data_IF_647642259224
#
_entry.id   IF_647642259224
#
_cell.length_a   1.000
_cell.length_b   1.000
_cell.length_c   1.000
_cell.angle_alpha   90.00
_cell.angle_beta   90.00
_cell.angle_gamma   90.00
#
_symmetry.space_group_name_H-M   'P 1'
#
loop_
_entity.id
_entity.type
_entity.pdbx_description
1 polymer ?
#
# COMPACT_ATOMS: atom_id res chain seq x y z
N UNK A 1 -33.16 -12.10 49.15
CA UNK A 1 -31.87 -11.86 48.93
C UNK A 1 -31.52 -12.47 47.71
N UNK A 2 -33.05 -13.90 47.56
CA UNK A 2 -33.18 -14.55 46.10
C UNK A 2 -33.46 -13.55 44.73
N UNK A 3 -34.08 -12.08 44.97
CA UNK A 3 -34.99 -11.28 44.45
C UNK A 3 -33.84 -10.70 43.37
N UNK A 4 -33.17 -10.15 44.30
CA UNK A 4 -31.56 -9.45 43.88
C UNK A 4 -30.89 -10.57 42.97
N UNK A 5 -30.43 -11.39 43.27
CA UNK A 5 -29.97 -12.36 42.84
C UNK A 5 -30.20 -12.52 40.78
N UNK A 6 -31.75 -12.78 41.20
CA UNK A 6 -32.65 -13.19 39.85
C UNK A 6 -32.83 -11.93 39.24
N UNK A 7 -32.51 -10.93 39.37
CA UNK A 7 -32.40 -9.74 38.98
C UNK A 7 -31.31 -9.08 38.34
N UNK A 8 -30.14 -9.20 38.81
CA UNK A 8 -28.53 -9.33 38.03
C UNK A 8 -28.58 -10.30 37.40
N UNK A 9 -28.79 -11.67 37.10
CA UNK A 9 -29.12 -12.77 36.37
C UNK A 9 -29.71 -12.12 34.86
N UNK A 10 -31.06 -11.71 34.93
CA UNK A 10 -31.72 -11.41 33.98
C UNK A 10 -31.00 -9.70 32.98
N UNK A 11 -30.35 -9.33 34.04
CA UNK A 11 -29.80 -8.22 33.97
C UNK A 11 -28.23 -8.39 32.72
N UNK A 12 -27.43 -9.23 33.45
CA UNK A 12 -26.26 -10.11 33.01
C UNK A 12 -27.09 -10.79 31.17
N UNK A 13 -27.67 -11.50 31.42
CA UNK A 13 -28.15 -11.82 30.25
C UNK A 13 -28.74 -10.90 29.17
N UNK A 14 -29.30 -10.02 29.40
CA UNK A 14 -30.07 -9.19 28.59
C UNK A 14 -28.76 -8.01 27.93
N UNK A 15 -27.64 -7.49 28.72
CA UNK A 15 -26.45 -7.28 28.69
C UNK A 15 -25.96 -7.82 27.53
N UNK A 16 -25.51 -9.61 27.48
CA UNK A 16 -24.89 -10.78 27.04
C UNK A 16 -26.12 -10.94 25.44
N UNK A 17 -27.16 -10.41 25.94
CA UNK A 17 -27.88 -10.27 24.33
C UNK A 17 -27.93 -9.54 23.49
N UNK A 18 -27.41 -7.93 24.27
CA UNK A 18 -27.25 -6.80 23.48
C UNK A 18 -25.85 -6.73 23.01
N UNK A 19 -24.90 -7.94 23.26
CA UNK A 19 -23.54 -7.72 23.09
C UNK A 19 -23.45 -8.67 21.97
N UNK A 20 -24.23 -9.76 22.26
CA UNK A 20 -24.47 -10.52 20.65
C UNK A 20 -25.07 -9.92 19.57
N UNK A 21 -26.26 -8.88 19.72
CA UNK A 21 -26.52 -8.74 18.61
C UNK A 21 -25.76 -7.13 17.77
N UNK A 22 -24.81 -6.53 18.58
CA UNK A 22 -23.56 -5.81 18.49
C UNK A 22 -22.80 -6.27 17.87
N UNK A 23 -22.16 -7.42 18.15
CA UNK A 23 -21.11 -8.53 17.25
C UNK A 23 -21.61 -8.76 15.78
N UNK A 24 -22.62 -9.27 15.62
CA UNK A 24 -23.30 -10.07 14.66
C UNK A 24 -23.34 -8.63 13.42
N UNK A 25 -24.02 -7.47 14.18
CA UNK A 25 -24.20 -6.29 12.83
C UNK A 25 -22.97 -6.06 12.64
N UNK A 26 -21.54 -5.80 13.39
CA UNK A 26 -20.26 -5.28 13.27
C UNK A 26 -19.46 -6.62 12.00
N UNK A 27 -19.52 -7.57 12.13
CA UNK A 27 -19.66 -8.87 11.33
C UNK A 27 -19.96 -8.51 10.36
N UNK A 28 -21.30 -8.36 10.01
CA UNK A 28 -21.67 -8.17 9.05
C UNK A 28 -21.16 -7.40 8.00
N UNK A 29 -21.25 -5.65 8.75
CA UNK A 29 -20.82 -4.66 8.45
C UNK A 29 -19.61 -4.68 7.53
N UNK A 30 -18.28 -5.49 8.78
CA UNK A 30 -17.13 -5.65 8.36
C UNK A 30 -17.12 -6.71 7.00
N UNK A 31 -17.85 -7.27 6.65
CA UNK A 31 -18.11 -8.50 5.69
C UNK A 31 -18.29 -7.89 4.31
N UNK A 32 -19.38 -6.80 4.16
CA UNK A 32 -19.90 -5.59 3.47
C UNK A 32 -18.75 -5.16 3.13
N UNK A 33 -17.65 -3.95 3.61
CA UNK A 33 -17.04 -3.60 3.52
C UNK A 33 -15.75 -4.30 2.81
N UNK A 34 -15.29 -5.38 3.04
CA UNK A 34 -14.34 -6.57 2.84
C UNK A 34 -14.54 -6.96 1.18
N UNK A 35 -16.05 -6.92 0.97
CA UNK A 35 -16.12 -7.26 -0.23
C UNK A 35 -16.59 -6.28 -1.26
N UNK A 36 -16.51 -4.90 -0.75
CA UNK A 36 -16.39 -3.77 -1.53
C UNK A 36 -14.79 -3.80 -1.70
N UNK A 37 -13.64 -3.63 -0.76
CA UNK A 37 -13.01 -3.68 -1.08
C UNK A 37 -11.91 -4.12 -1.87
N UNK A 38 -12.41 -5.90 -1.73
CA UNK A 38 -11.76 -6.66 -3.06
C UNK A 38 -12.70 -6.67 -4.31
N UNK A 39 -13.76 -6.01 -4.35
CA UNK A 39 -14.00 -6.00 -5.74
C UNK A 39 -13.32 -4.49 -6.14
N UNK A 40 -13.29 -3.37 -5.74
CA UNK A 40 -12.26 -2.25 -6.05
C UNK A 40 -10.87 -2.44 -6.10
N UNK A 41 -10.41 -3.45 -5.49
CA UNK A 41 -9.02 -4.22 -5.97
C UNK A 41 -9.03 -4.70 -7.00
N UNK A 42 -10.06 -4.98 -7.95
CA UNK A 42 -9.83 -5.46 -8.62
C UNK A 42 -9.55 -5.12 -10.24
N UNK A 43 -9.12 -4.48 -9.99
CA UNK A 43 -8.10 -4.94 -11.14
C UNK A 43 -6.64 -5.40 -10.81
N UNK A 44 -6.47 -6.83 -11.37
CA UNK A 44 -5.36 -7.17 -11.31
C UNK A 44 -4.75 -6.76 -12.48
N UNK A 45 -4.18 -5.35 -12.39
CA UNK A 45 -3.41 -4.70 -13.06
C UNK A 45 -1.83 -5.50 -12.33
N UNK A 46 -0.68 -6.25 -12.81
CA UNK A 46 0.31 -6.87 -12.37
C UNK A 46 0.69 -5.42 -11.30
N UNK A 47 0.90 -5.05 -10.24
CA UNK A 47 1.86 -3.98 -9.43
C UNK A 47 2.59 -3.70 -10.32
N UNK A 48 2.50 -2.46 -10.99
CA UNK A 48 3.14 -2.34 -12.17
C UNK A 48 4.99 -2.38 -11.67
N UNK A 49 5.81 -3.47 -12.04
CA UNK A 49 6.97 -3.89 -11.24
C UNK A 49 8.12 -2.40 -11.60
N UNK A 50 7.90 -1.88 -12.35
CA UNK A 50 8.52 -0.57 -12.84
C UNK A 50 8.69 0.74 -11.30
N UNK A 51 7.52 1.07 -11.09
CA UNK A 51 7.29 1.74 -9.97
C UNK A 51 8.46 1.31 -8.63
N UNK A 52 7.97 -0.66 -8.47
CA UNK A 52 8.67 -1.29 -7.31
C UNK A 52 10.02 -0.88 -7.45
N UNK A 53 11.10 -1.22 -8.24
CA UNK A 53 12.19 -0.69 -8.65
C UNK A 53 12.82 0.31 -8.30
N UNK A 54 12.23 1.43 -8.31
CA UNK A 54 12.68 2.60 -8.00
C UNK A 54 12.23 3.31 -6.58
N UNK A 55 11.30 2.27 -6.28
CA UNK A 55 10.78 2.44 -4.88
C UNK A 55 9.86 3.55 -4.54
N UNK A 56 9.03 3.12 -5.80
CA UNK A 56 8.00 4.36 -5.69
C UNK A 56 6.38 3.73 -5.94
N UNK A 57 5.34 4.20 -5.79
CA UNK A 57 4.40 3.57 -5.59
C UNK A 57 3.49 3.98 -7.21
N UNK A 58 2.96 3.13 -7.39
CA UNK A 58 2.08 3.57 -8.54
C UNK A 58 1.29 4.77 -8.92
N UNK A 59 0.46 4.91 -7.93
CA UNK A 59 -0.02 6.06 -7.34
C UNK A 59 1.05 7.61 -6.60
N UNK A 60 1.97 7.20 -6.91
CA UNK A 60 2.65 8.80 -6.11
C UNK A 60 2.80 9.65 -7.51
N UNK A 61 3.08 11.20 -6.70
CA UNK A 61 2.61 12.48 -7.42
C UNK A 61 3.88 12.76 -8.30
N UNK A 62 3.36 13.47 -9.21
CA UNK A 62 4.70 13.76 -10.30
C UNK A 62 5.82 14.49 -9.63
N UNK A 63 5.69 15.11 -8.68
CA UNK A 63 7.05 15.87 -7.52
C UNK A 63 7.80 14.60 -7.14
N UNK A 64 6.95 13.74 -6.58
CA UNK A 64 7.88 12.51 -5.90
C UNK A 64 8.78 11.60 -7.17
N UNK A 65 7.67 11.22 -8.40
CA UNK A 65 8.59 11.36 -9.30
C UNK A 65 9.97 11.88 -10.51
N UNK A 66 9.65 13.25 -9.99
CA UNK A 66 10.79 13.85 -10.31
C UNK A 66 11.87 13.89 -9.65
N UNK A 67 11.54 14.18 -8.25
CA UNK A 67 12.59 13.88 -7.10
C UNK A 67 13.64 12.86 -7.09
N UNK A 68 12.62 11.75 -7.01
CA UNK A 68 13.32 10.25 -6.94
C UNK A 68 14.51 10.26 -8.43
N UNK A 69 13.90 10.61 -9.68
CA UNK A 69 14.83 10.31 -10.69
C UNK A 69 16.12 11.49 -10.44
N UNK A 70 16.03 12.51 -10.18
CA UNK A 70 16.89 13.27 -9.53
C UNK A 70 17.94 12.53 -8.47
N UNK A 71 17.54 12.32 -7.49
CA UNK A 71 17.96 11.44 -6.49
C UNK A 71 18.69 10.27 -6.74
N UNK A 72 18.53 9.42 -7.56
CA UNK A 72 18.81 8.24 -8.46
C UNK A 72 20.04 9.09 -9.25
N UNK A 73 19.47 9.86 -10.26
CA UNK A 73 20.74 10.65 -10.87
C UNK A 73 22.15 10.87 -10.41
N UNK A 74 22.25 11.50 -9.02
CA UNK A 74 23.15 11.98 -7.84
C UNK A 74 23.28 10.43 -7.20
N UNK A 75 23.10 9.46 -6.99
CA UNK A 75 23.75 8.50 -6.78
C UNK A 75 24.51 7.73 -7.32
N UNK A 76 23.94 7.55 -8.69
CA UNK A 76 24.73 6.46 -9.42
C UNK A 76 25.12 7.46 -10.85
N UNK A 77 25.48 8.46 -10.63
CA UNK A 77 26.13 9.19 -11.46
C UNK A 77 27.83 8.92 -11.59
N UNK A 78 28.08 8.57 -12.78
CA UNK A 78 29.63 7.97 -13.23
C UNK A 78 30.59 8.82 -12.50
N UNK A 79 30.46 9.79 -12.54
CA UNK A 79 31.63 11.44 -11.92
C UNK A 79 31.81 10.87 -10.39
N UNK A 80 31.22 10.20 -9.48
CA UNK A 80 31.09 10.29 -8.32
C UNK A 80 31.39 8.82 -7.86
N UNK A 81 31.86 8.42 -9.00
CA UNK A 81 32.28 6.44 -8.71
C UNK A 81 33.94 6.44 -9.24
N UNK A 82 34.95 5.56 -8.30
CA UNK A 82 36.35 5.32 -8.56
C UNK A 82 35.90 4.43 -10.42
N UNK A 83 37.25 4.85 -10.95
CA UNK A 83 37.27 4.11 -12.75
C UNK A 83 37.20 3.15 -12.33
N UNK A 84 37.19 1.94 -11.29
CA UNK A 84 37.30 0.77 -11.17
C UNK A 84 35.26 0.08 -11.59
N UNK A 85 34.85 1.38 -10.84
CA UNK A 85 33.57 0.50 -10.84
C UNK A 85 32.58 1.30 -11.76
N UNK A 86 32.95 2.04 -12.68
CA UNK A 86 32.42 3.58 -13.27
C UNK A 86 31.21 2.75 -14.30
N UNK A 87 31.78 1.56 -15.10
CA UNK A 87 31.20 0.84 -15.87
C UNK A 87 30.17 0.34 -15.55
N UNK A 88 30.26 -0.37 -14.20
CA UNK A 88 28.85 -0.86 -13.55
C UNK A 88 27.60 0.31 -12.71
N UNK A 89 28.12 1.57 -12.44
CA UNK A 89 27.62 2.31 -12.25
C UNK A 89 26.99 3.01 -13.43
N UNK A 90 27.53 3.10 -14.76
CA UNK A 90 27.02 3.51 -15.83
C UNK A 90 25.66 2.90 -15.92
N UNK A 91 26.15 1.78 -16.04
CA UNK A 91 25.11 0.37 -16.17
C UNK A 91 23.77 0.44 -15.66
N UNK A 92 23.86 0.86 -14.28
CA UNK A 92 22.84 0.71 -12.96
C UNK A 92 21.83 1.83 -13.76
N UNK A 93 22.95 3.25 -13.76
CA UNK A 93 22.26 4.36 -14.01
C UNK A 93 21.14 4.51 -15.63
N UNK A 94 22.15 3.88 -16.93
CA UNK A 94 21.26 3.20 -17.82
C UNK A 94 19.82 2.77 -17.53
N UNK A 95 20.08 1.32 -16.64
CA UNK A 95 19.08 0.48 -16.54
C UNK A 95 17.83 1.44 -15.40
N UNK A 96 18.33 2.22 -14.70
CA UNK A 96 17.31 2.80 -13.92
C UNK A 96 16.82 4.23 -14.57
N UNK A 97 17.36 4.99 -15.47
CA UNK A 97 16.74 5.94 -16.56
C UNK A 97 15.43 5.07 -17.04
N UNK A 98 15.91 4.05 -17.93
CA UNK A 98 15.26 3.24 -18.60
C UNK A 98 13.74 2.83 -18.07
N UNK A 99 13.90 2.53 -16.65
CA UNK A 99 12.59 2.56 -15.78
C UNK A 99 11.98 3.67 -15.53
N UNK A 100 12.36 4.87 -14.84
CA UNK A 100 11.59 5.80 -15.13
C UNK A 100 11.36 6.26 -16.52
N UNK A 101 12.11 6.50 -17.57
CA UNK A 101 11.24 6.59 -19.49
C UNK A 101 10.09 5.53 -19.42
N UNK A 102 9.62 4.08 -18.79
CA UNK A 102 8.82 3.41 -19.35
C UNK A 102 7.67 4.45 -18.36
N UNK A 103 7.88 4.60 -16.98
CA UNK A 103 6.89 5.04 -16.17
C UNK A 103 6.32 5.93 -16.60
N UNK A 104 7.18 7.15 -17.35
CA UNK A 104 6.53 8.59 -18.04
C UNK A 104 5.62 7.95 -19.34
N UNK A 105 5.86 7.21 -19.89
CA UNK A 105 5.34 6.94 -21.27
C UNK A 105 3.53 6.11 -20.64
N UNK A 106 4.51 5.39 -19.31
CA UNK A 106 2.75 4.69 -18.97
C UNK A 106 1.96 5.94 -18.19
N UNK A 107 2.45 6.91 -18.18
CA UNK A 107 1.21 8.28 -17.35
C UNK A 107 1.33 9.24 -18.49
N UNK A 108 1.44 8.49 -19.80
CA UNK A 108 0.96 9.43 -21.17
C UNK A 108 1.93 11.34 -21.47
N UNK A 109 2.99 10.75 -21.10
CA UNK A 109 3.81 12.17 -20.50
C UNK A 109 4.99 11.69 -21.97
#
# INVERSE_FOLDING_TARGET
>A
MVHILIAALNQMRDERDAAISTIATLVKERTRIRAHMTTKSRSPEKPNSLYRNVGLDENCPDFLLKAARMAYRKHFHPDVHPERDRAEAENRFKEVEAVFEKITRLRGR
#
